data_IF_046030281729
#
_entry.id   IF_046030281729
#
_cell.length_a   1.000
_cell.length_b   1.000
_cell.length_c   1.000
_cell.angle_alpha   90.00
_cell.angle_beta   90.00
_cell.angle_gamma   90.00
#
_symmetry.space_group_name_H-M   'P 1'
#
loop_
_entity.id
_entity.type
_entity.pdbx_description
1 polymer ?
#
# COMPACT_ATOMS: atom_id res chain seq x y z
N UNK A 1 44.32 -18.07 -23.20
CA UNK A 1 43.23 -17.22 -22.97
C UNK A 1 42.21 -17.82 -21.46
N UNK A 2 42.52 -18.00 -20.41
CA UNK A 2 41.55 -18.46 -19.75
C UNK A 2 39.63 -17.82 -20.29
N UNK A 3 39.34 -19.09 -20.05
CA UNK A 3 37.57 -18.99 -20.72
C UNK A 3 36.92 -18.25 -19.48
N UNK A 4 36.73 -17.02 -19.76
CA UNK A 4 35.99 -16.07 -18.78
C UNK A 4 34.73 -17.04 -18.41
N UNK A 5 34.40 -17.45 -17.16
CA UNK A 5 32.88 -18.48 -17.02
C UNK A 5 31.63 -17.29 -17.12
N UNK A 6 31.19 -17.62 -18.30
CA UNK A 6 29.68 -16.40 -17.90
C UNK A 6 28.73 -16.48 -17.05
N UNK A 7 28.66 -15.62 -15.66
CA UNK A 7 28.01 -15.20 -15.19
C UNK A 7 26.78 -15.49 -15.11
N UNK A 8 26.09 -16.22 -14.15
CA UNK A 8 24.64 -17.03 -13.94
C UNK A 8 23.88 -15.28 -13.95
N UNK A 9 22.89 -15.64 -14.50
CA UNK A 9 21.61 -14.29 -14.90
C UNK A 9 21.11 -14.09 -13.16
N UNK A 10 21.59 -14.36 -12.03
CA UNK A 10 20.96 -14.37 -10.89
C UNK A 10 22.40 -13.54 -10.35
N UNK A 11 23.32 -13.46 -10.58
CA UNK A 11 24.79 -13.22 -10.23
C UNK A 11 24.81 -11.68 -10.76
N UNK A 12 24.26 -11.69 -11.74
CA UNK A 12 24.20 -10.66 -12.93
C UNK A 12 23.42 -9.73 -12.07
N UNK A 13 21.94 -9.92 -12.14
CA UNK A 13 20.99 -9.15 -11.33
C UNK A 13 21.48 -8.48 -9.96
N UNK A 14 22.19 -9.06 -9.14
CA UNK A 14 22.61 -9.08 -7.78
C UNK A 14 23.86 -8.01 -8.15
N UNK A 15 24.99 -8.18 -9.32
CA UNK A 15 25.55 -7.53 -9.37
C UNK A 15 25.06 -5.70 -9.69
N UNK A 16 24.43 -6.14 -10.57
CA UNK A 16 23.27 -5.09 -10.88
C UNK A 16 22.33 -4.11 -9.73
N UNK A 17 21.66 -4.66 -8.84
CA UNK A 17 21.25 -3.77 -7.92
C UNK A 17 22.10 -3.60 -6.93
N UNK A 18 23.53 -3.80 -6.41
CA UNK A 18 24.36 -3.51 -6.22
C UNK A 18 25.15 -2.28 -6.47
N UNK A 19 25.47 -2.14 -7.74
CA UNK A 19 25.66 -1.12 -8.35
C UNK A 19 25.06 -0.19 -8.51
N UNK A 20 23.65 -0.11 -8.88
CA UNK A 20 22.94 0.70 -8.94
C UNK A 20 22.11 1.38 -7.29
N UNK A 21 22.86 0.72 -6.22
CA UNK A 21 22.29 1.40 -4.65
C UNK A 21 20.96 0.50 -4.39
N UNK A 22 20.61 -0.16 -5.08
CA UNK A 22 19.23 -0.62 -4.82
C UNK A 22 19.36 -0.86 -3.06
N UNK A 23 19.84 -1.78 -2.69
CA UNK A 23 20.05 -2.25 -1.22
C UNK A 23 20.31 -1.14 -0.26
N UNK A 24 20.95 0.24 -0.46
CA UNK A 24 20.85 1.41 0.15
C UNK A 24 19.86 2.19 0.09
N UNK A 25 18.94 1.93 -0.57
CA UNK A 25 17.69 2.24 -1.04
C UNK A 25 16.97 1.97 -0.75
N UNK A 26 16.36 0.54 -0.54
CA UNK A 26 15.60 -0.48 0.40
C UNK A 26 15.60 -0.09 1.80
N UNK A 27 16.69 -0.41 2.29
CA UNK A 27 17.10 -0.40 4.00
C UNK A 27 16.72 1.20 4.27
N UNK A 28 16.97 2.29 3.74
CA UNK A 28 16.78 3.82 4.19
C UNK A 28 15.27 3.84 3.37
N UNK A 29 13.97 3.15 2.75
CA UNK A 29 12.82 3.16 3.01
C UNK A 29 12.31 2.44 3.55
N UNK A 30 12.52 0.94 4.42
CA UNK A 30 12.08 0.63 5.07
C UNK A 30 12.58 0.78 6.74
N UNK A 31 13.53 1.31 6.90
CA UNK A 31 13.62 2.24 8.58
C UNK A 31 12.81 3.61 8.36
N UNK A 32 12.89 4.41 7.67
CA UNK A 32 11.42 5.50 7.47
C UNK A 32 10.17 4.86 7.36
N UNK A 33 9.85 3.80 6.80
CA UNK A 33 8.82 3.22 7.20
C UNK A 33 8.04 2.84 8.95
N UNK A 34 9.38 2.60 9.98
CA UNK A 34 9.04 2.01 11.01
C UNK A 34 8.50 3.07 12.22
N UNK A 35 9.19 4.30 11.90
CA UNK A 35 8.36 5.24 12.85
C UNK A 35 6.50 5.40 12.66
N UNK A 36 6.63 5.55 11.53
CA UNK A 36 4.93 5.06 10.78
C UNK A 36 4.32 3.66 11.59
N UNK A 37 5.04 2.53 11.05
CA UNK A 37 4.11 1.07 11.86
C UNK A 37 4.35 1.36 13.15
N UNK A 38 5.35 2.00 13.86
CA UNK A 38 5.33 2.33 15.82
C UNK A 38 3.97 3.11 15.93
N UNK A 39 4.01 4.37 15.38
CA UNK A 39 2.71 5.09 15.57
C UNK A 39 1.51 4.68 15.38
N UNK A 40 1.28 3.50 14.62
CA UNK A 40 -0.09 2.72 14.20
C UNK A 40 -0.14 1.97 15.33
N UNK A 41 0.78 0.86 15.70
CA UNK A 41 0.67 0.29 16.40
C UNK A 41 0.37 1.03 18.31
N UNK A 42 0.73 1.96 18.06
CA UNK A 42 1.03 2.51 19.53
C UNK A 42 -0.31 3.25 19.49
N UNK A 43 -1.09 3.33 18.42
CA UNK A 43 -2.26 4.34 18.53
C UNK A 43 -3.54 2.81 18.25
N UNK A 44 -3.07 1.77 18.18
CA UNK A 44 -4.15 0.70 18.42
C UNK A 44 -3.92 0.07 19.55
N UNK A 45 -2.71 0.05 20.36
CA UNK A 45 -2.79 -0.33 21.45
C UNK A 45 -3.17 0.58 22.60
N UNK A 46 -3.18 2.03 22.21
CA UNK A 46 -3.72 3.26 22.88
C UNK A 46 -5.29 2.79 22.74
N UNK A 47 -5.86 3.14 21.77
CA UNK A 47 -7.56 2.61 21.70
C UNK A 47 -7.84 1.41 22.41
N UNK A 48 -7.41 0.47 21.99
CA UNK A 48 -7.94 -0.62 23.11
C UNK A 48 -7.44 -0.87 24.33
N UNK A 49 -6.56 0.24 25.08
CA UNK A 49 -6.31 -0.26 26.37
C UNK A 49 -7.68 1.23 27.01
N UNK A 50 -7.40 1.97 26.18
CA UNK A 50 -7.45 3.40 26.73
C UNK A 50 -8.89 4.04 26.65
N UNK A 51 -9.46 3.12 25.68
CA UNK A 51 -10.73 3.77 24.67
C UNK A 51 -12.00 3.14 24.94
N UNK A 52 -12.08 1.43 23.69
CA UNK A 52 -13.25 0.97 23.54
C UNK A 52 -12.97 -0.07 23.62
N UNK A 53 -13.06 -1.23 24.20
CA UNK A 53 -12.52 -3.07 23.38
C UNK A 53 -12.97 -3.04 21.84
N UNK A 54 -11.95 -3.15 21.54
CA UNK A 54 -11.90 -3.29 19.62
C UNK A 54 -13.69 -4.14 19.61
N UNK A 55 -13.88 -5.17 20.18
CA UNK A 55 -15.14 -6.21 19.83
C UNK A 55 -16.27 -5.26 19.77
N UNK A 56 -15.99 -4.58 20.82
CA UNK A 56 -17.39 -3.39 20.82
C UNK A 56 -17.95 -2.52 20.26
N UNK A 57 -16.01 -2.16 19.31
CA UNK A 57 -16.74 -1.04 18.87
C UNK A 57 -17.26 -1.75 17.07
N UNK A 58 -16.35 -3.36 17.03
CA UNK A 58 -16.67 -4.09 15.81
C UNK A 58 -18.19 -3.82 15.62
N UNK A 59 -18.34 -4.72 16.89
CA UNK A 59 -20.34 -5.23 16.76
C UNK A 59 -21.00 -3.70 16.59
N UNK A 60 -20.49 -2.99 17.53
CA UNK A 60 -21.73 -1.57 17.06
C UNK A 60 -21.05 -0.81 15.70
N UNK A 61 -20.51 -1.16 14.90
CA UNK A 61 -19.90 -0.75 13.40
C UNK A 61 -21.51 -1.98 13.22
N UNK A 62 -21.34 -2.89 13.11
CA UNK A 62 -21.91 -4.01 12.08
C UNK A 62 -23.48 -3.65 12.58
N UNK A 63 -24.14 -3.50 13.63
CA UNK A 63 -25.21 -3.11 14.00
C UNK A 63 -25.60 -1.94 14.09
N UNK A 64 -24.82 -1.01 13.34
CA UNK A 64 -25.38 0.63 13.42
C UNK A 64 -25.32 0.76 12.27
N UNK A 65 -24.66 0.40 11.67
CA UNK A 65 -24.26 0.78 9.62
C UNK A 65 -24.16 -0.77 8.87
N UNK A 66 -25.41 0.04 7.63
CA UNK A 66 -25.05 -0.81 6.79
C UNK A 66 -23.75 -1.36 5.88
N UNK A 67 -23.39 -2.69 5.47
CA UNK A 67 -22.23 -3.35 4.94
C UNK A 67 -21.64 -2.33 3.62
N UNK A 68 -22.50 -1.88 2.81
CA UNK A 68 -22.62 -0.81 1.74
C UNK A 68 -22.04 0.74 2.20
N UNK A 69 -22.16 1.37 3.42
CA UNK A 69 -21.72 2.41 4.02
C UNK A 69 -20.15 2.10 4.46
N UNK A 70 -20.10 1.12 4.96
CA UNK A 70 -18.86 0.69 5.78
C UNK A 70 -17.89 0.86 4.14
N UNK A 71 -18.66 -0.12 3.46
CA UNK A 71 -17.51 -0.35 2.02
C UNK A 71 -17.40 0.96 1.18
N UNK A 72 -18.09 2.17 1.17
CA UNK A 72 -17.80 3.02 0.73
C UNK A 72 -16.90 4.10 1.48
N UNK A 73 -17.29 3.82 2.57
CA UNK A 73 -16.36 4.73 3.61
C UNK A 73 -14.82 3.98 3.50
N UNK A 74 -14.62 2.88 3.34
CA UNK A 74 -13.07 2.25 3.04
C UNK A 74 -13.09 2.60 1.90
N UNK A 75 -13.96 2.72 1.08
CA UNK A 75 -13.50 2.67 -0.70
C UNK A 75 -12.48 4.15 -1.10
N UNK A 76 -13.36 5.26 -0.74
CA UNK A 76 -13.29 6.58 -0.11
C UNK A 76 -11.93 6.86 0.16
N UNK A 77 -12.12 5.99 1.91
CA UNK A 77 -10.57 6.59 2.40
C UNK A 77 -9.20 6.34 1.56
N UNK A 78 -9.16 4.63 0.99
CA UNK A 78 -8.23 3.82 0.39
C UNK A 78 -8.44 4.69 -1.09
N UNK A 79 -9.21 5.40 -1.67
CA UNK A 79 -8.65 6.18 -2.69
C UNK A 79 -8.17 7.68 -2.68
N UNK A 80 -8.27 8.84 -1.61
CA UNK A 80 -7.86 9.70 -1.37
C UNK A 80 -6.88 10.09 -0.84
N UNK A 81 -6.66 8.78 0.64
CA UNK A 81 -5.58 9.55 1.83
C UNK A 81 -5.12 8.20 2.19
N UNK A 82 -5.95 6.90 2.40
CA UNK A 82 -5.11 5.77 2.87
C UNK A 82 -5.04 5.98 4.49
N UNK A 83 -6.24 6.71 5.37
CA UNK A 83 -5.72 7.14 6.75
C UNK A 83 -5.95 6.32 7.32
N UNK A 84 -7.36 5.56 7.07
CA UNK A 84 -7.95 4.51 7.81
C UNK A 84 -7.01 3.11 7.84
N UNK A 85 -6.91 3.11 9.10
CA UNK A 85 -6.11 1.48 8.62
C UNK A 85 -6.86 0.22 7.97
N UNK A 86 -6.48 -0.01 6.98
CA UNK A 86 -7.25 -1.56 6.19
C UNK A 86 -7.95 -2.69 7.37
N UNK A 87 -6.97 -2.57 8.44
CA UNK A 87 -7.16 -3.64 9.93
C UNK A 87 -8.32 -3.54 10.23
N UNK A 88 -9.39 -2.42 10.48
CA UNK A 88 -10.09 -2.13 11.35
C UNK A 88 -11.37 -2.74 10.62
N UNK A 89 -10.90 -2.47 9.14
CA UNK A 89 -12.13 -2.90 8.06
C UNK A 89 -11.80 -4.62 7.93
N UNK A 90 -10.85 -5.26 8.35
CA UNK A 90 -10.59 -6.53 7.72
C UNK A 90 -11.32 -7.24 9.30
N UNK A 91 -11.22 -6.49 10.59
CA UNK A 91 -11.93 -6.90 11.96
C UNK A 91 -13.08 -7.14 11.67
N UNK A 92 -13.73 -5.66 10.95
CA UNK A 92 -15.49 -5.86 11.06
C UNK A 92 -15.79 -6.94 9.63
N UNK A 93 -14.83 -7.11 8.79
CA UNK A 93 -15.22 -8.23 8.09
C UNK A 93 -15.34 -9.85 9.06
N UNK A 94 -15.06 -10.36 10.28
CA UNK A 94 -14.90 -11.33 10.60
C UNK A 94 -16.10 -11.40 11.35
N UNK A 95 -16.89 -9.93 11.58
CA UNK A 95 -18.29 -9.87 12.48
C UNK A 95 -19.45 -10.10 11.65
N UNK A 96 -18.94 -10.30 10.26
CA UNK A 96 -20.08 -10.05 9.41
C UNK A 96 -20.90 -11.11 8.91
N UNK A 97 -21.95 -11.63 8.34
CA UNK A 97 -22.94 -12.93 8.32
C UNK A 97 -22.15 -13.64 7.16
N UNK A 98 -21.06 -12.92 5.96
CA UNK A 98 -20.15 -13.59 5.13
C UNK A 98 -18.63 -13.10 5.53
N UNK A 99 -17.98 -13.24 5.99
CA UNK A 99 -16.62 -12.90 5.97
C UNK A 99 -15.72 -13.03 5.05
N UNK A 100 -16.19 -13.73 4.30
CA UNK A 100 -15.32 -14.52 3.65
C UNK A 100 -15.07 -13.27 2.17
N UNK A 101 -16.16 -13.44 1.98
CA UNK A 101 -17.22 -12.54 0.87
C UNK A 101 -17.05 -10.47 0.77
N UNK A 102 -16.67 -10.16 2.36
CA UNK A 102 -16.67 -9.03 2.66
C UNK A 102 -14.90 -8.84 2.60
N UNK A 103 -14.05 -9.61 3.22
CA UNK A 103 -13.04 -9.36 3.41
C UNK A 103 -12.33 -9.35 1.57
N UNK A 104 -13.16 -9.95 0.52
CA UNK A 104 -12.91 -10.22 -0.77
C UNK A 104 -12.94 -9.36 -1.20
N UNK A 105 -13.95 -8.45 -0.94
CA UNK A 105 -14.66 -7.32 -1.46
C UNK A 105 -13.78 -6.08 -0.88
N UNK A 106 -13.29 -6.04 0.36
CA UNK A 106 -12.79 -4.73 0.71
C UNK A 106 -11.03 -5.03 0.21
N UNK A 107 -10.36 -6.27 -0.54
CA UNK A 107 -9.15 -6.21 -1.12
C UNK A 107 -9.52 -5.92 -2.82
N UNK A 108 -10.63 -6.02 -2.99
CA UNK A 108 -11.04 -4.92 -4.56
C UNK A 108 -10.93 -3.86 -4.39
N UNK A 109 -11.84 -3.63 -3.39
CA UNK A 109 -12.07 -2.68 -3.45
C UNK A 109 -10.91 -1.68 -3.31
N UNK A 110 -10.20 -1.91 -2.09
CA UNK A 110 -8.56 -1.68 -2.32
C UNK A 110 -7.94 -1.42 -3.31
N UNK A 111 -7.62 -2.58 -3.89
CA UNK A 111 -6.64 -2.48 -4.84
C UNK A 111 -7.05 -1.33 -6.24
N UNK A 112 -9.03 -1.57 -6.41
CA UNK A 112 -9.24 -0.29 -7.19
C UNK A 112 -9.24 1.03 -7.04
N UNK A 113 -9.04 1.27 -5.40
CA UNK A 113 -8.81 2.64 -4.90
C UNK A 113 -7.62 2.92 -5.45
N UNK A 114 -6.19 2.14 -5.26
CA UNK A 114 -4.87 2.84 -5.25
C UNK A 114 -5.08 2.71 -7.29
N UNK A 115 -6.04 2.48 -8.02
CA UNK A 115 -5.82 2.72 -9.67
C UNK A 115 -6.44 4.22 -9.75
N UNK A 116 -7.89 4.30 -8.97
CA UNK A 116 -8.32 5.59 -8.96
C UNK A 116 -7.38 6.21 -7.82
N UNK A 117 -6.50 6.91 -7.28
CA UNK A 117 -5.33 7.43 -6.68
C UNK A 117 -4.46 7.26 -7.68
N UNK A 118 -3.97 6.05 -8.38
CA UNK A 118 -2.80 6.57 -9.50
C UNK A 118 -3.61 7.55 -10.55
N UNK A 119 -4.72 7.91 -10.45
CA UNK A 119 -4.88 8.49 -11.90
C UNK A 119 -5.17 9.58 -11.71
N UNK A 120 -5.63 9.92 -10.01
CA UNK A 120 -5.40 11.07 -9.29
C UNK A 120 -3.96 11.73 -9.98
N UNK A 121 -3.23 11.32 -9.20
CA UNK A 121 -1.97 12.04 -9.32
C UNK A 121 -1.35 11.38 -10.98
N UNK A 122 -1.79 11.51 -11.46
CA UNK A 122 -1.63 11.52 -12.89
C UNK A 122 -2.44 12.96 -13.54
N UNK A 123 -3.64 13.06 -13.15
CA UNK A 123 -4.39 14.34 -13.31
C UNK A 123 -3.76 15.45 -12.59
N UNK A 124 -2.95 15.62 -11.61
CA UNK A 124 -2.33 16.33 -11.31
C UNK A 124 -1.39 17.10 -11.94
N UNK A 125 -0.31 15.74 -12.53
CA UNK A 125 0.52 16.05 -13.30
C UNK A 125 -0.05 16.75 -14.66
N UNK A 126 -1.32 16.84 -15.01
CA UNK A 126 -1.55 17.75 -15.92
C UNK A 126 -1.69 19.73 -15.70
N UNK A 127 -1.75 19.27 -14.06
CA UNK A 127 -1.49 20.92 -13.68
C UNK A 127 -0.49 21.73 -14.53
N UNK A 128 -0.53 22.88 -15.13
CA UNK A 128 0.66 23.24 -16.04
C UNK A 128 1.76 23.74 -14.65
N UNK A 129 1.33 24.30 -13.57
CA UNK A 129 2.14 24.97 -12.54
C UNK A 129 3.15 23.46 -11.97
N UNK A 130 2.38 22.29 -11.61
CA UNK A 130 2.46 21.19 -11.10
C UNK A 130 3.97 20.43 -12.50
N UNK A 131 3.72 20.39 -13.32
CA UNK A 131 4.27 19.73 -14.20
C UNK A 131 5.34 20.09 -14.96
N UNK A 132 5.54 21.82 -14.52
CA UNK A 132 6.86 22.69 -14.83
C UNK A 132 7.36 22.50 -13.41
N UNK A 133 7.27 22.14 -12.42
CA UNK A 133 7.31 22.16 -11.07
C UNK A 133 8.35 20.72 -11.02
N UNK A 134 8.01 19.74 -11.73
CA UNK A 134 8.40 18.44 -11.59
C UNK A 134 9.62 18.07 -12.87
N UNK A 135 9.23 18.75 -13.68
CA UNK A 135 10.09 19.04 -14.90
C UNK A 135 11.08 19.44 -14.48
N UNK A 136 11.14 20.50 -13.68
CA UNK A 136 12.59 21.49 -13.36
C UNK A 136 13.11 21.26 -12.61
N UNK A 137 12.12 20.84 -10.92
CA UNK A 137 12.90 21.19 -9.91
C UNK A 137 13.20 19.51 -9.49
N UNK A 138 12.26 18.82 -9.95
CA UNK A 138 12.46 17.55 -9.49
C UNK A 138 12.77 16.06 -10.48
N UNK A 139 13.07 16.68 -11.64
CA UNK A 139 13.27 15.81 -12.82
C UNK A 139 14.24 14.43 -12.53
N UNK A 140 15.78 15.45 -11.62
CA UNK A 140 16.43 14.38 -11.11
C UNK A 140 15.95 12.81 -10.07
N UNK A 141 15.30 13.24 -9.17
CA UNK A 141 14.92 13.00 -8.04
C UNK A 141 13.13 12.04 -8.89
N UNK A 142 12.44 12.04 -10.01
CA UNK A 142 11.45 11.45 -10.62
C UNK A 142 11.93 10.28 -11.25
N UNK A 143 13.47 10.83 -11.94
CA UNK A 143 13.71 10.01 -12.82
C UNK A 143 14.92 8.48 -12.03
N UNK A 144 15.41 8.67 -10.76
CA UNK A 144 16.02 7.66 -10.20
C UNK A 144 14.64 7.22 -9.39
N UNK A 145 13.97 8.03 -8.59
CA UNK A 145 12.71 7.44 -8.65
C UNK A 145 12.00 6.18 -9.31
N UNK A 146 11.75 6.69 -10.75
CA UNK A 146 10.85 5.91 -11.59
C UNK A 146 11.68 4.22 -11.53
N UNK A 147 13.15 4.64 -11.51
CA UNK A 147 13.78 2.99 -11.41
C UNK A 147 13.19 2.10 -10.59
N UNK A 148 13.02 2.56 -9.33
CA UNK A 148 12.60 1.95 -7.87
C UNK A 148 11.05 1.62 -8.05
N UNK A 149 10.31 2.13 -9.13
CA UNK A 149 8.66 2.70 -9.06
C UNK A 149 8.25 1.41 -8.68
N UNK A 150 8.79 0.24 -9.30
CA UNK A 150 7.83 -0.89 -9.07
C UNK A 150 8.14 -1.77 -7.78
N UNK A 151 9.49 -1.97 -7.15
CA UNK A 151 9.73 -1.84 -5.55
C UNK A 151 8.79 -1.08 -4.86
N UNK A 152 8.76 0.50 -5.00
CA UNK A 152 7.83 1.23 -4.28
C UNK A 152 6.31 0.95 -3.97
N UNK A 153 5.79 0.65 -5.28
CA UNK A 153 4.82 0.01 -5.04
C UNK A 153 4.31 -1.45 -4.66
N UNK A 154 5.16 -2.53 -4.49
CA UNK A 154 5.24 -3.72 -4.31
C UNK A 154 5.46 -3.53 -2.66
N UNK A 155 6.35 -2.58 -1.92
CA UNK A 155 6.48 -2.16 -0.76
C UNK A 155 5.07 -1.77 -0.33
N UNK A 156 4.87 -0.86 -0.97
CA UNK A 156 3.61 0.09 -0.54
C UNK A 156 2.24 -0.54 -0.33
N UNK A 157 2.09 -2.32 -1.17
CA UNK A 157 0.84 -2.79 -1.59
C UNK A 157 1.46 -4.41 -0.31
N UNK A 158 2.06 -4.23 0.19
CA UNK A 158 2.94 -5.45 1.25
C UNK A 158 2.63 -4.76 2.52
N UNK A 159 3.36 -3.35 2.96
CA UNK A 159 3.67 -3.23 4.41
C UNK A 159 2.30 -2.37 4.70
N UNK A 160 2.39 -1.81 5.91
CA UNK A 160 1.48 -0.85 6.50
C UNK A 160 1.50 0.68 6.12
N UNK A 161 1.53 0.63 5.13
CA UNK A 161 1.78 1.63 4.43
C UNK A 161 0.71 2.23 3.71
N UNK A 162 0.00 3.23 3.83
CA UNK A 162 -0.57 4.19 2.67
C UNK A 162 -0.72 3.60 1.23
N UNK A 163 -1.38 2.72 0.62
CA UNK A 163 -1.17 2.15 -0.92
C UNK A 163 -1.86 3.44 -1.67
N UNK A 164 -2.38 3.90 -1.05
CA UNK A 164 -2.82 5.24 -1.72
C UNK A 164 -2.01 6.46 -2.38
N UNK A 165 -1.11 6.76 -1.52
CA UNK A 165 0.00 7.28 -1.09
C UNK A 165 1.15 7.01 -2.17
N UNK A 166 1.01 5.58 -2.39
CA UNK A 166 2.08 5.06 -3.71
C UNK A 166 1.71 4.81 -4.81
N UNK A 167 0.80 4.66 -4.79
CA UNK A 167 -0.16 4.36 -6.56
C UNK A 167 -0.16 6.11 -6.76
N UNK A 168 -0.64 6.71 -6.09
CA UNK A 168 -0.49 8.12 -6.68
C UNK A 168 0.98 8.62 -6.74
N UNK A 169 1.52 8.65 -6.22
CA UNK A 169 3.16 8.74 -6.30
C UNK A 169 3.24 8.27 -7.65
N UNK A 170 3.45 7.36 -8.19
CA UNK A 170 3.20 6.03 -9.01
C UNK A 170 2.47 6.87 -10.61
N UNK A 171 1.55 7.53 -10.57
CA UNK A 171 0.82 8.36 -10.89
C UNK A 171 1.55 9.74 -11.22
N UNK A 172 2.19 10.18 -10.53
CA UNK A 172 2.69 11.15 -10.30
C UNK A 172 3.93 11.43 -11.32
N UNK A 173 4.81 9.79 -10.56
CA UNK A 173 5.83 10.15 -11.45
C UNK A 173 6.28 9.47 -13.17
N UNK A 174 4.51 9.63 -13.35
CA UNK A 174 4.19 9.07 -14.93
C UNK A 174 4.67 7.36 -15.37
N UNK A 175 4.48 6.50 -13.80
CA UNK A 175 5.14 5.20 -13.74
C UNK A 175 4.42 4.34 -15.09
N UNK A 176 4.63 3.29 -15.47
CA UNK A 176 3.50 2.32 -16.66
C UNK A 176 2.67 1.91 -15.79
N UNK A 177 1.48 2.35 -16.28
CA UNK A 177 -0.05 1.12 -15.15
C UNK A 177 0.11 -0.10 -15.44
N UNK A 178 0.50 -0.70 -16.40
CA UNK A 178 0.20 -2.42 -16.37
C UNK A 178 1.40 -2.83 -15.23
N UNK A 179 2.76 -2.45 -14.55
CA UNK A 179 3.64 -2.73 -13.50
C UNK A 179 2.68 -1.96 -12.50
N UNK A 180 1.97 -1.22 -12.52
CA UNK A 180 0.72 -1.28 -11.00
C UNK A 180 0.02 -2.37 -10.95
N UNK A 181 -0.74 -2.15 -11.80
CA UNK A 181 -1.70 -3.21 -11.74
C UNK A 181 -1.40 -4.72 -11.85
N UNK A 182 -0.55 -4.92 -12.35
CA UNK A 182 0.42 -6.48 -11.44
C UNK A 182 1.02 -6.29 -10.25
N UNK A 183 2.14 -5.94 -9.56
CA UNK A 183 2.29 -5.43 -8.38
C UNK A 183 1.08 -5.17 -7.32
N UNK A 184 0.05 -4.45 -7.72
CA UNK A 184 -1.25 -4.05 -6.81
C UNK A 184 -1.54 -5.32 -6.48
N UNK A 185 -2.18 -6.81 -7.12
CA UNK A 185 -2.58 -7.45 -6.91
C UNK A 185 -2.11 -8.42 -5.39
N UNK A 186 -0.72 -7.48 -5.40
CA UNK A 186 -0.16 -8.32 -3.74
C UNK A 186 -1.14 -7.63 -2.34
N UNK A 187 -2.03 -7.04 -2.96
CA UNK A 187 -2.73 -6.23 -1.99
C UNK A 187 -3.72 -7.43 -1.69
N UNK A 188 -4.30 -8.24 -2.23
CA UNK A 188 -5.20 -9.47 -2.18
C UNK A 188 -4.37 -10.41 -1.22
N UNK A 189 -3.22 -10.26 -1.15
CA UNK A 189 -2.56 -11.50 -0.03
C UNK A 189 -1.98 -10.80 0.90
N UNK A 190 -1.63 -9.53 1.15
CA UNK A 190 -1.92 -8.91 2.39
C UNK A 190 -3.41 -8.92 3.22
N UNK A 191 -4.22 -8.76 2.49
CA UNK A 191 -5.57 -9.05 3.19
C UNK A 191 -5.82 -9.98 3.47
N UNK A 192 -5.66 -11.34 2.87
CA UNK A 192 -5.87 -12.70 3.38
C UNK A 192 -4.78 -13.12 4.53
N UNK A 193 -3.76 -12.35 4.63
CA UNK A 193 -2.40 -12.90 5.66
C UNK A 193 -3.20 -11.90 6.69
N UNK A 194 -3.18 -10.57 6.72
CA UNK A 194 -4.08 -10.19 7.97
C UNK A 194 -5.10 -10.21 8.47
N UNK A 195 -6.37 -11.26 7.94
CA UNK A 195 -7.56 -11.55 7.59
C UNK A 195 -6.72 -12.76 8.96
N UNK A 196 -5.77 -13.87 8.51
CA UNK A 196 -5.29 -14.85 8.80
C UNK A 196 -5.15 -14.86 10.56
N UNK A 197 -4.54 -13.56 10.79
CA UNK A 197 -4.02 -13.12 12.12
C UNK A 197 -4.94 -12.56 12.72
N UNK A 198 -5.54 -11.84 12.54
CA UNK A 198 -7.19 -11.05 12.97
C UNK A 198 -7.90 -11.59 13.28
N UNK A 199 -8.43 -12.49 12.33
CA UNK A 199 -9.54 -13.63 12.68
C UNK A 199 -8.99 -14.64 13.97
N UNK A 200 -7.85 -15.03 14.10
CA UNK A 200 -7.53 -16.01 15.35
C UNK A 200 -7.94 -15.06 16.58
N UNK A 201 -7.30 -13.86 16.80
CA UNK A 201 -7.47 -12.79 17.55
C UNK A 201 -9.02 -12.11 18.24
N UNK A 202 -9.76 -12.09 16.85
CA UNK A 202 -11.09 -11.05 17.14
C UNK A 202 -12.01 -12.49 17.23
N UNK A 203 -12.22 -13.76 17.20
CA UNK A 203 -13.08 -14.93 16.98
C UNK A 203 -13.32 -14.95 18.31
#
# INVERSE_FOLDING_TARGET
MPKVKKKSRLRLLHQYYRYTGFYGFLGSSLLKAIPLILLFIGALLFIHFFVIDVNVLLNKMTDTFPAFGILTVFFISESILGLIPPEIFIAWSSKSATPIFHLSLLAFLSYAGGIVSYYIGKAITNIPSVNEYLEIKMAKHIRNTRKWGGFLIIVGALLPIPYSLTTMTAGIIKYPIGSLLLFGTLRFVRFYIYAIAIFNIVS
#
